data_IF_260654311641
#
_entry.id   IF_260654311641
#
_cell.length_a   1.000
_cell.length_b   1.000
_cell.length_c   1.000
_cell.angle_alpha   90.00
_cell.angle_beta   90.00
_cell.angle_gamma   90.00
#
_symmetry.space_group_name_H-M   'P 1'
#
loop_
_entity.id
_entity.type
_entity.pdbx_description
1 polymer ?
#
# COMPACT_ATOMS: atom_id res chain seq x y z
N UNK A 1 4.25 -35.68 3.30
CA UNK A 1 3.73 -34.72 3.45
C UNK A 1 4.37 -33.83 2.89
N UNK A 2 3.30 -32.64 2.06
CA UNK A 2 3.57 -31.77 1.06
C UNK A 2 3.97 -30.68 1.77
N UNK A 3 4.87 -30.21 2.33
CA UNK A 3 5.61 -28.94 2.60
C UNK A 3 5.04 -27.63 1.89
N UNK A 4 3.95 -27.61 1.91
CA UNK A 4 3.15 -26.11 1.70
C UNK A 4 3.40 -25.02 2.04
N UNK A 5 4.86 -24.28 1.22
CA UNK A 5 5.27 -23.57 1.30
C UNK A 5 4.38 -22.16 2.14
N UNK A 6 4.41 -21.43 3.39
CA UNK A 6 3.79 -20.67 4.04
C UNK A 6 3.39 -19.25 2.75
N UNK A 7 2.27 -18.74 2.85
CA UNK A 7 1.64 -17.42 2.09
C UNK A 7 2.32 -16.60 2.07
N UNK A 8 2.67 -15.77 1.04
CA UNK A 8 3.78 -14.51 0.95
C UNK A 8 2.01 -13.33 1.64
N UNK A 9 2.31 -12.48 2.46
CA UNK A 9 1.52 -11.91 2.97
C UNK A 9 1.38 -10.26 2.32
N UNK A 10 0.45 -10.20 1.55
CA UNK A 10 0.82 -8.96 0.23
C UNK A 10 -0.22 -7.72 1.25
N UNK A 11 0.43 -6.33 1.48
CA UNK A 11 -0.47 -5.14 1.68
C UNK A 11 -0.68 -4.23 0.84
N UNK A 12 -1.19 -3.74 0.05
CA UNK A 12 -1.63 -2.98 -0.52
C UNK A 12 -1.04 -1.51 -0.75
N UNK A 13 -1.25 -0.56 -1.59
CA UNK A 13 -0.92 0.60 -1.55
C UNK A 13 -2.04 1.34 -0.67
N UNK A 14 -1.89 2.42 -0.69
CA UNK A 14 -3.05 3.83 0.32
C UNK A 14 -4.26 3.60 -0.77
N UNK A 15 -4.86 3.28 -1.97
CA UNK A 15 -6.27 2.97 -2.68
C UNK A 15 -6.52 1.56 -1.94
N UNK A 16 -6.05 0.64 -1.43
CA UNK A 16 -6.36 -0.42 -1.16
C UNK A 16 -6.53 -1.93 -2.25
N UNK A 17 -6.35 -1.20 -3.08
CA UNK A 17 -6.66 -2.09 -4.96
C UNK A 17 -5.51 -3.48 -4.82
N UNK A 18 -6.01 -4.58 -4.83
CA UNK A 18 -5.19 -5.83 -4.63
C UNK A 18 -4.94 -6.09 -6.05
N UNK A 19 -3.60 -5.88 -6.97
CA UNK A 19 -3.38 -6.52 -8.03
C UNK A 19 -3.71 -7.77 -8.31
N UNK A 20 -3.39 -8.57 -9.79
CA UNK A 20 -3.56 -9.98 -10.16
C UNK A 20 -1.97 -10.09 -9.92
N UNK A 21 -1.71 -10.99 -8.53
CA UNK A 21 -0.48 -11.14 -7.86
C UNK A 21 -0.11 -12.49 -8.16
N UNK A 22 -0.91 -12.95 -9.00
CA UNK A 22 -0.72 -14.44 -9.56
C UNK A 22 0.92 -13.87 -10.73
N UNK A 23 0.62 -12.65 -10.93
CA UNK A 23 1.58 -12.24 -12.24
C UNK A 23 3.09 -11.74 -11.69
N UNK A 24 3.47 -11.84 -10.29
CA UNK A 24 4.90 -12.19 -9.65
C UNK A 24 4.91 -13.28 -9.12
N UNK A 25 4.17 -14.43 -9.56
CA UNK A 25 5.27 -15.65 -9.48
C UNK A 25 6.15 -15.79 -10.36
N UNK A 26 7.18 -16.44 -9.40
CA UNK A 26 8.30 -16.56 -10.22
C UNK A 26 8.16 -18.53 -10.73
N UNK A 27 8.35 -18.24 -12.14
CA UNK A 27 8.18 -19.48 -12.79
C UNK A 27 9.18 -20.13 -12.21
N UNK A 28 9.35 -21.57 -11.79
CA UNK A 28 10.32 -22.32 -11.63
C UNK A 28 10.03 -23.41 -10.74
N UNK A 29 9.40 -23.25 -9.65
CA UNK A 29 8.99 -24.27 -8.66
C UNK A 29 7.47 -24.76 -9.09
N UNK A 30 7.24 -25.40 -8.61
CA UNK A 30 5.81 -26.50 -9.04
C UNK A 30 5.03 -26.48 -8.08
N UNK A 31 5.25 -24.92 -6.54
CA UNK A 31 4.73 -24.09 -6.09
C UNK A 31 4.28 -22.79 -5.92
N UNK A 32 3.22 -23.12 -6.77
CA UNK A 32 2.67 -21.36 -6.51
C UNK A 32 2.77 -20.35 -5.39
N UNK A 33 3.88 -19.57 -5.72
CA UNK A 33 3.95 -17.98 -4.42
C UNK A 33 2.33 -17.76 -4.20
N UNK A 34 1.88 -18.80 -3.24
CA UNK A 34 0.75 -17.72 -2.74
C UNK A 34 0.48 -17.10 -2.07
N UNK A 35 0.12 -15.66 -2.65
CA UNK A 35 0.13 -14.65 -2.32
C UNK A 35 -1.58 -14.43 -1.53
N UNK A 36 -1.17 -14.06 0.03
CA UNK A 36 -2.53 -13.90 0.90
C UNK A 36 -2.24 -12.45 0.72
N UNK A 37 -3.66 -11.35 0.46
CA UNK A 37 -4.03 -9.74 0.36
C UNK A 37 -4.65 -9.43 1.78
N UNK A 38 -4.29 -8.64 1.82
CA UNK A 38 -4.33 -7.82 3.40
C UNK A 38 -5.53 -6.62 2.82
N UNK A 39 -7.02 -6.34 3.79
CA UNK A 39 -7.83 -5.53 3.49
C UNK A 39 -8.08 -4.57 3.98
N UNK A 40 -7.63 -3.42 3.72
CA UNK A 40 -8.22 -2.18 4.93
C UNK A 40 -9.36 -2.35 4.93
N UNK A 41 -9.37 -1.87 6.17
CA UNK A 41 -11.09 -1.51 6.90
C UNK A 41 -11.65 0.01 6.02
N UNK A 42 -13.19 0.44 6.11
CA UNK A 42 -13.44 1.22 5.31
C UNK A 42 -13.65 2.40 5.86
N UNK A 43 -14.58 3.55 5.32
CA UNK A 43 -14.32 4.62 6.18
C UNK A 43 -15.65 4.74 7.32
N UNK A 44 -16.41 3.81 7.49
CA UNK A 44 -17.84 3.59 8.63
C UNK A 44 -16.71 3.31 9.61
N UNK A 45 -15.14 2.31 9.46
CA UNK A 45 -14.39 1.97 10.77
C UNK A 45 -13.26 3.46 10.72
N UNK A 46 -13.28 3.79 9.73
CA UNK A 46 -12.01 5.44 10.06
C UNK A 46 -12.89 6.45 10.79
N UNK A 47 -14.35 6.24 10.53
CA UNK A 47 -14.82 7.41 11.26
C UNK A 47 -15.59 7.33 12.75
N UNK A 48 -15.19 5.88 12.95
CA UNK A 48 -15.87 5.07 14.42
C UNK A 48 -15.43 5.86 15.42
N UNK A 49 -15.49 5.98 16.78
CA UNK A 49 -15.33 7.00 18.04
C UNK A 49 -13.78 6.11 18.84
N UNK A 50 -12.80 6.99 18.40
CA UNK A 50 -11.66 6.09 19.34
C UNK A 50 -10.72 5.24 17.84
N UNK A 51 -10.97 5.59 16.93
CA UNK A 51 -10.19 4.33 15.97
C UNK A 51 -9.14 5.44 15.78
N UNK A 52 -8.10 4.74 15.90
CA UNK A 52 -6.83 4.41 15.69
C UNK A 52 -5.58 4.25 14.64
N UNK A 53 -4.55 4.88 14.55
CA UNK A 53 -3.27 3.90 13.17
C UNK A 53 -3.49 2.52 13.99
N UNK A 54 -2.65 2.68 15.28
CA UNK A 54 -2.73 1.58 16.12
C UNK A 54 -3.98 0.70 16.27
N UNK A 55 -5.40 0.62 16.23
CA UNK A 55 -6.02 0.05 15.96
C UNK A 55 -6.47 -0.64 14.57
N UNK A 56 -6.00 0.28 13.34
CA UNK A 56 -5.86 -0.19 12.29
C UNK A 56 -4.57 -1.58 12.13
N UNK A 57 -2.94 -1.05 12.81
CA UNK A 57 -2.33 -2.18 12.92
C UNK A 57 -2.86 -3.57 13.63
N UNK A 58 -3.76 -3.61 14.60
CA UNK A 58 -4.36 -4.68 15.16
C UNK A 58 -4.99 -5.24 14.10
N UNK A 59 -5.88 -4.68 13.78
CA UNK A 59 -6.47 -5.42 12.39
C UNK A 59 -6.28 -5.89 11.56
N UNK A 60 -5.03 -5.18 10.77
CA UNK A 60 -3.96 -6.04 9.90
C UNK A 60 -3.10 -7.30 10.74
N UNK A 61 -2.60 -6.75 11.81
CA UNK A 61 -2.12 -8.30 12.31
C UNK A 61 -2.93 -9.14 12.23
N UNK A 62 -4.16 -8.86 12.93
CA UNK A 62 -5.41 -9.96 13.17
C UNK A 62 -5.79 -10.93 11.68
N UNK A 63 -5.47 -9.98 10.74
CA UNK A 63 -5.80 -10.67 9.35
C UNK A 63 -4.57 -11.92 8.65
N UNK A 64 -3.15 -11.48 9.30
CA UNK A 64 -1.99 -11.96 8.94
C UNK A 64 -1.95 -13.05 9.96
N UNK A 65 -2.47 -13.19 11.27
CA UNK A 65 -1.97 -14.15 12.06
C UNK A 65 -3.69 -15.12 11.70
N UNK A 66 -4.44 -15.28 10.82
CA UNK A 66 -5.54 -15.70 10.70
C UNK A 66 -5.00 -16.36 9.26
N UNK A 67 -4.47 -15.65 8.19
CA UNK A 67 -3.98 -15.86 7.31
C UNK A 67 -2.56 -16.85 7.31
N UNK A 68 -2.11 -17.11 8.48
CA UNK A 68 -0.44 -17.39 8.54
C UNK A 68 -0.72 -18.03 10.08
N UNK A 69 -0.96 -18.86 10.12
CA UNK A 69 -1.18 -19.20 12.25
C UNK A 69 -0.23 -19.90 12.34
N UNK A 70 0.53 -20.24 11.84
CA UNK A 70 1.78 -20.98 11.96
C UNK A 70 3.22 -20.98 11.28
N UNK A 71 3.77 -21.17 11.58
CA UNK A 71 5.40 -21.24 10.45
C UNK A 71 5.69 -19.55 10.16
N UNK A 72 7.16 -19.50 9.37
CA UNK A 72 7.81 -17.96 9.05
C UNK A 72 5.94 -17.44 8.32
N UNK A 73 6.30 -16.01 8.28
CA UNK A 73 6.03 -15.05 7.77
C UNK A 73 6.79 -14.35 6.54
N UNK A 74 6.07 -13.94 5.66
CA UNK A 74 6.61 -13.29 4.34
C UNK A 74 5.94 -11.98 3.94
N UNK A 75 6.32 -11.12 4.36
CA UNK A 75 5.67 -9.91 3.99
C UNK A 75 6.11 -8.93 2.91
N UNK A 76 4.84 -8.44 1.54
CA UNK A 76 5.64 -7.67 1.00
C UNK A 76 4.68 -6.92 1.01
N UNK A 77 4.47 -5.23 0.99
CA UNK A 77 4.06 -4.09 0.99
C UNK A 77 4.12 -2.91 -0.76
N UNK A 78 3.43 -2.82 -1.31
CA UNK A 78 3.17 -1.98 -2.36
C UNK A 78 3.08 -0.41 -1.57
N UNK A 79 4.17 0.46 -1.79
CA UNK A 79 3.67 2.06 -1.32
C UNK A 79 3.50 2.40 -0.33
N UNK A 80 2.15 2.64 0.01
CA UNK A 80 2.38 2.83 1.55
C UNK A 80 2.06 1.71 2.61
N UNK A 81 1.62 0.34 1.84
CA UNK A 81 1.89 -0.68 2.14
C UNK A 81 3.11 -2.05 3.13
N UNK A 82 4.32 -0.64 1.87
CA UNK A 82 5.46 -1.46 2.43
C UNK A 82 5.68 -0.24 4.14
N UNK A 83 5.40 0.77 4.43
CA UNK A 83 5.44 1.04 5.51
C UNK A 83 4.51 0.47 6.06
N UNK A 84 3.65 -0.21 6.28
CA UNK A 84 2.64 -1.39 6.92
C UNK A 84 3.80 -2.44 7.10
N UNK A 85 4.02 -3.11 6.02
CA UNK A 85 4.79 -4.30 6.05
C UNK A 85 6.22 -4.22 7.21
N UNK A 86 6.65 -2.89 7.33
CA UNK A 86 7.54 -2.35 8.23
C UNK A 86 7.36 -2.83 9.58
N UNK A 87 6.16 -2.14 9.80
CA UNK A 87 5.79 -1.94 11.28
C UNK A 87 5.29 -3.55 11.74
N UNK A 88 4.27 -4.11 11.01
CA UNK A 88 3.83 -5.44 10.57
C UNK A 88 4.92 -6.18 11.20
N UNK A 89 6.09 -6.53 10.45
CA UNK A 89 7.50 -6.77 11.22
C UNK A 89 7.64 -7.02 12.15
N UNK A 90 7.97 -6.05 12.94
CA UNK A 90 8.72 -5.49 14.20
C UNK A 90 7.78 -5.58 14.83
N UNK A 91 6.07 -5.98 14.87
CA UNK A 91 4.95 -6.08 15.46
C UNK A 91 5.35 -7.86 15.84
N UNK A 92 5.07 -8.43 14.44
CA UNK A 92 5.22 -9.66 14.44
C UNK A 92 6.41 -10.78 15.58
N UNK A 93 7.42 -9.86 15.10
CA UNK A 93 8.68 -9.88 16.30
C UNK A 93 8.46 -10.00 17.41
N UNK A 94 8.53 -8.86 17.59
CA UNK A 94 8.11 -8.68 19.14
C UNK A 94 7.20 -9.54 19.55
N UNK A 95 5.73 -10.32 19.33
CA UNK A 95 5.15 -11.17 19.71
C UNK A 95 5.45 -12.48 19.74
N UNK A 96 6.87 -12.87 19.21
CA UNK A 96 7.81 -13.91 18.87
C UNK A 96 7.71 -14.58 17.70
N UNK A 97 6.81 -14.30 16.32
CA UNK A 97 6.54 -14.98 15.37
C UNK A 97 8.09 -14.68 14.33
N UNK A 98 8.13 -15.73 13.80
CA UNK A 98 9.36 -15.43 12.61
C UNK A 98 8.96 -14.91 11.72
N UNK A 99 9.58 -14.00 11.18
CA UNK A 99 9.49 -13.02 9.93
C UNK A 99 10.70 -13.55 9.06
N UNK A 100 10.05 -14.27 8.09
CA UNK A 100 11.26 -15.04 7.57
C UNK A 100 11.90 -13.57 6.08
N UNK A 101 11.34 -12.82 5.71
CA UNK A 101 11.41 -12.08 4.56
C UNK A 101 10.54 -10.75 4.49
N UNK A 102 11.14 -9.73 4.56
CA UNK A 102 10.40 -8.10 4.08
C UNK A 102 10.66 -7.50 2.57
N UNK A 103 9.83 -7.41 1.87
CA UNK A 103 9.77 -6.38 0.17
C UNK A 103 9.09 -5.32 0.51
N UNK A 104 9.51 -4.17 0.54
CA UNK A 104 8.84 -2.90 -0.11
C UNK A 104 8.48 -3.03 -1.04
N UNK A 105 7.82 -2.38 -1.91
CA UNK A 105 7.61 -2.06 -3.68
C UNK A 105 7.41 -0.79 -3.61
N UNK A 106 8.23 -0.08 -4.14
CA UNK A 106 8.21 1.30 -4.76
C UNK A 106 7.56 2.42 -3.45
N UNK A 107 8.01 2.36 -1.94
CA UNK A 107 7.49 2.71 -1.09
C UNK A 107 8.16 3.79 -0.73
N UNK A 108 7.79 4.91 -1.04
CA UNK A 108 8.71 6.11 -0.82
C UNK A 108 8.40 6.54 0.23
N UNK A 109 9.02 7.77 1.21
CA UNK A 109 9.16 8.71 2.20
C UNK A 109 8.02 9.92 1.82
N UNK A 110 6.97 9.81 2.66
CA UNK A 110 5.53 10.67 2.37
C UNK A 110 5.87 11.86 2.47
N UNK A 111 6.91 12.38 3.57
CA UNK A 111 7.01 13.91 3.70
C UNK A 111 8.59 14.44 1.81
N UNK A 112 8.71 13.59 1.36
CA UNK A 112 8.94 13.96 0.23
C UNK A 112 8.08 13.82 -1.02
N UNK A 113 6.79 13.93 -0.82
CA UNK A 113 5.77 14.53 -1.74
C UNK A 113 5.52 15.67 -1.35
N UNK A 114 6.34 16.62 -1.56
CA UNK A 114 5.89 18.08 -1.55
C UNK A 114 4.91 17.83 -2.82
N UNK A 115 4.23 19.31 -2.77
CA UNK A 115 3.39 19.24 -4.01
C UNK A 115 4.17 19.65 -4.90
N UNK A 116 4.70 18.92 -6.21
CA UNK A 116 5.25 19.20 -7.89
C UNK A 116 4.77 20.39 -8.09
N UNK A 117 5.20 21.35 -8.63
CA UNK A 117 5.04 22.85 -9.38
C UNK A 117 3.73 22.29 -10.56
N UNK A 118 4.41 21.06 -10.63
CA UNK A 118 3.84 20.71 -12.38
C UNK A 118 2.31 19.52 -11.91
N UNK A 119 1.84 20.00 -10.58
CA UNK A 119 0.70 18.95 -10.83
C UNK A 119 -0.02 19.05 -11.48
N UNK A 120 -0.88 20.67 -11.17
CA UNK A 120 -1.42 20.94 -12.68
C UNK A 120 -1.60 21.16 -14.00
N UNK A 121 -0.49 20.67 -14.52
CA UNK A 121 0.05 20.31 -15.67
C UNK A 121 -0.04 18.58 -15.69
N UNK A 122 0.05 18.16 -15.24
CA UNK A 122 0.25 16.52 -15.00
C UNK A 122 -1.27 15.80 -15.12
N UNK A 123 -1.65 16.69 -14.47
CA UNK A 123 -3.32 16.48 -14.02
C UNK A 123 -4.38 17.11 -15.77
N UNK A 124 -4.29 18.40 -16.29
CA UNK A 124 -4.53 18.17 -17.10
C UNK A 124 -4.49 17.59 -18.58
N UNK A 125 -3.47 17.08 -18.35
CA UNK A 125 -2.67 16.25 -19.68
C UNK A 125 -2.82 14.80 -19.62
N UNK A 126 -3.16 14.81 -18.56
CA UNK A 126 -3.90 13.51 -18.06
C UNK A 126 -5.52 13.39 -18.19
N UNK A 127 -6.06 14.20 -17.99
CA UNK A 127 -7.66 14.49 -18.57
C UNK A 127 -7.82 14.51 -20.01
N UNK A 128 -6.66 15.66 -20.63
CA UNK A 128 -6.81 15.76 -22.12
C UNK A 128 -6.77 14.21 -22.91
N UNK A 129 -5.50 13.38 -22.38
CA UNK A 129 -5.56 12.62 -22.94
C UNK A 129 -6.09 11.25 -23.09
N UNK A 130 -7.14 11.58 -22.22
CA UNK A 130 -8.76 10.33 -21.74
C UNK A 130 -9.69 10.86 -22.78
N UNK A 131 -9.83 12.30 -22.07
CA UNK A 131 -10.23 12.86 -23.51
C UNK A 131 -10.10 12.44 -24.90
N UNK A 132 -9.61 12.59 -25.14
CA UNK A 132 -8.96 12.46 -26.92
C UNK A 132 -8.86 11.16 -27.49
N UNK A 133 -8.55 10.43 -26.26
CA UNK A 133 -8.62 8.35 -26.67
C UNK A 133 -10.23 8.18 -27.13
N UNK A 134 -11.56 9.03 -26.45
CA UNK A 134 -12.79 8.95 -26.40
C UNK A 134 -13.37 8.33 -25.59
N UNK A 135 -12.33 8.00 -24.35
CA UNK A 135 -12.89 7.09 -23.03
C UNK A 135 -14.01 7.80 -22.40
N UNK A 136 -14.88 8.21 -22.45
CA UNK A 136 -15.87 9.13 -21.84
C UNK A 136 -16.48 8.63 -20.60
N UNK A 137 -16.36 7.41 -20.04
CA UNK A 137 -16.69 7.04 -19.33
C UNK A 137 -15.43 7.51 -18.21
N UNK A 138 -13.79 7.03 -18.64
CA UNK A 138 -13.05 7.24 -17.89
C UNK A 138 -12.92 8.18 -17.80
N UNK A 139 -12.91 9.36 -18.43
CA UNK A 139 -12.98 10.81 -18.14
C UNK A 139 -13.76 11.72 -17.41
N UNK A 140 -15.31 10.82 -17.44
CA UNK A 140 -16.68 11.41 -16.22
C UNK A 140 -15.89 10.66 -14.93
N UNK A 141 -14.92 9.48 -14.63
CA UNK A 141 -14.87 9.06 -13.37
C UNK A 141 -13.62 10.18 -12.92
N UNK A 142 -12.51 10.22 -14.11
CA UNK A 142 -11.48 11.09 -13.24
C UNK A 142 -12.14 12.32 -12.89
N UNK A 143 -12.92 12.69 -13.50
CA UNK A 143 -13.65 14.44 -12.89
C UNK A 143 -13.93 14.15 -11.70
N UNK A 144 -15.09 13.69 -11.61
CA UNK A 144 -16.06 13.32 -10.67
C UNK A 144 -14.99 12.57 -9.23
N UNK A 145 -13.47 11.84 -9.12
CA UNK A 145 -13.18 11.89 -8.28
C UNK A 145 -12.13 12.85 -8.04
N UNK A 146 -11.81 14.43 -9.29
CA UNK A 146 -10.77 15.51 -8.66
C UNK A 146 -11.92 16.12 -8.13
N UNK A 147 -13.50 15.84 -8.39
CA UNK A 147 -14.94 16.70 -7.57
C UNK A 147 -14.81 16.35 -6.05
N UNK A 148 -14.30 15.14 -5.61
CA UNK A 148 -14.69 14.16 -4.09
C UNK A 148 -13.64 14.96 -3.88
N UNK A 149 -12.22 14.78 -4.29
CA UNK A 149 -10.95 15.06 -3.79
C UNK A 149 -10.48 16.33 -3.20
N UNK A 150 -11.34 17.40 -4.10
CA UNK A 150 -11.55 19.23 -3.69
C UNK A 150 -12.75 19.41 -2.33
N UNK A 151 -13.75 18.51 -2.61
CA UNK A 151 -14.81 18.79 -0.93
C UNK A 151 -13.87 18.43 -0.34
N UNK A 152 -13.23 17.20 -0.35
CA UNK A 152 -12.69 16.47 0.91
C UNK A 152 -11.21 17.49 1.44
N UNK A 153 -10.82 18.49 0.71
CA UNK A 153 -9.54 18.85 1.09
C UNK A 153 -10.55 19.74 1.53
N UNK A 154 -11.43 20.88 1.19
CA UNK A 154 -12.34 21.98 1.74
C UNK A 154 -12.50 21.58 3.33
N UNK A 155 -13.10 20.46 3.38
CA UNK A 155 -13.36 19.74 4.71
C UNK A 155 -12.56 19.66 5.57
N UNK A 156 -10.98 19.54 5.27
CA UNK A 156 -9.79 19.56 5.68
C UNK A 156 -9.90 18.08 6.88
N UNK A 157 -9.59 19.01 8.11
CA UNK A 157 -9.44 18.07 9.58
C UNK A 157 -11.03 17.99 10.04
N UNK A 158 -11.70 18.81 9.46
CA UNK A 158 -13.47 18.39 10.06
C UNK A 158 -14.26 17.20 9.32
N UNK A 159 -13.51 16.84 8.30
CA UNK A 159 -14.05 16.05 7.01
C UNK A 159 -14.62 14.64 8.69
N UNK A 160 -13.60 14.23 9.10
CA UNK A 160 -13.84 12.87 10.05
C UNK A 160 -15.41 13.33 10.81
N UNK A 161 -15.52 14.54 11.55
CA UNK A 161 -16.99 15.21 12.24
C UNK A 161 -18.02 15.21 11.15
N UNK A 162 -17.77 15.24 10.58
CA UNK A 162 -19.11 15.82 9.27
C UNK A 162 -19.56 14.08 8.97
N UNK A 163 -18.28 13.14 8.72
CA UNK A 163 -18.88 12.23 8.13
C UNK A 163 -19.44 11.47 9.41
N UNK A 164 -19.17 11.78 10.66
CA UNK A 164 -19.27 10.66 11.75
C UNK A 164 -21.09 11.27 11.97
N UNK A 165 -21.44 12.31 12.08
CA UNK A 165 -22.49 13.33 11.46
C UNK A 165 -23.37 12.68 10.90
N UNK A 166 -23.13 12.68 9.73
CA UNK A 166 -23.79 11.80 8.43
C UNK A 166 -24.01 10.35 8.22
N UNK A 167 -23.10 9.78 8.88
CA UNK A 167 -22.94 8.31 9.21
C UNK A 167 -24.38 6.97 9.34
N UNK A 168 -25.20 7.82 9.95
CA UNK A 168 -26.45 7.82 10.59
C UNK A 168 -27.36 7.02 9.62
N UNK A 169 -27.34 7.38 8.04
CA UNK A 169 -28.66 7.15 7.06
C UNK A 169 -28.21 7.63 5.80
N UNK A 170 -27.99 8.94 5.52
CA UNK A 170 -27.81 9.68 4.34
C UNK A 170 -26.22 9.34 3.33
N UNK A 171 -25.34 9.10 4.05
CA UNK A 171 -24.17 8.53 3.28
C UNK A 171 -24.25 7.75 2.54
N UNK A 172 -24.27 6.34 3.79
CA UNK A 172 -24.55 4.75 3.23
C UNK A 172 -25.13 4.95 1.74
N UNK A 173 -26.47 5.28 1.59
CA UNK A 173 -27.18 5.55 0.99
C UNK A 173 -26.39 6.23 -0.60
N UNK A 174 -26.17 7.50 -0.43
CA UNK A 174 -25.09 8.21 -1.32
C UNK A 174 -23.63 7.10 -1.64
N UNK A 175 -22.79 7.15 -1.07
CA UNK A 175 -21.92 5.90 -1.24
C UNK A 175 -22.58 4.73 -2.26
N UNK A 176 -23.79 4.13 -1.88
CA UNK A 176 -24.41 2.73 -2.55
C UNK A 176 -24.34 3.34 -4.39
N UNK A 177 -24.72 4.72 -4.40
CA UNK A 177 -24.76 5.17 -5.79
C UNK A 177 -23.47 5.81 -6.46
N UNK A 178 -22.81 6.11 -5.47
CA UNK A 178 -21.23 6.85 -5.47
C UNK A 178 -20.54 6.32 -5.33
N UNK A 179 -20.49 5.57 -6.03
CA UNK A 179 -18.61 4.24 -5.57
C UNK A 179 -17.14 5.28 -5.52
N UNK A 180 -17.40 5.95 -6.66
CA UNK A 180 -16.25 7.21 -6.58
C UNK A 180 -15.68 8.09 -5.05
N UNK A 181 -16.90 8.44 -4.83
CA UNK A 181 -17.08 8.95 -3.47
C UNK A 181 -17.01 8.02 -2.27
N UNK A 182 -16.68 6.68 -2.03
CA UNK A 182 -16.93 5.91 -1.22
C UNK A 182 -15.29 6.11 -1.37
N UNK A 183 -14.48 5.68 -2.87
CA UNK A 183 -13.26 5.16 -2.71
C UNK A 183 -12.15 6.33 -2.40
N UNK A 184 -13.05 7.35 -2.99
CA UNK A 184 -11.86 8.47 -2.35
C UNK A 184 -12.22 9.18 -1.06
N UNK A 185 -13.04 9.00 -0.42
CA UNK A 185 -13.13 9.56 1.16
C UNK A 185 -12.80 8.29 2.13
N UNK A 186 -12.44 6.85 1.62
CA UNK A 186 -11.60 5.90 2.41
C UNK A 186 -10.12 6.03 2.32
N UNK A 187 -9.74 7.11 0.61
CA UNK A 187 -8.37 7.23 0.31
C UNK A 187 -7.71 8.50 1.19
N UNK A 188 -8.82 9.51 1.48
CA UNK A 188 -8.78 10.70 2.36
C UNK A 188 -8.30 10.34 3.76
N UNK A 189 -9.63 9.56 4.41
CA UNK A 189 -9.63 9.21 5.79
C UNK A 189 -8.23 8.71 6.28
N UNK A 190 -7.88 7.16 5.67
CA UNK A 190 -6.95 6.78 5.32
C UNK A 190 -5.32 7.16 5.44
N UNK A 191 -5.07 8.47 4.58
CA UNK A 191 -3.89 9.29 4.66
C UNK A 191 -4.20 10.11 5.91
N UNK A 192 -5.04 10.92 6.77
CA UNK A 192 -5.41 11.50 7.27
C UNK A 192 -4.41 10.43 8.65
N UNK A 193 -4.78 9.24 8.59
CA UNK A 193 -4.28 8.55 9.97
C UNK A 193 -2.75 8.21 9.67
N UNK A 194 -2.49 8.00 8.42
CA UNK A 194 -0.85 7.06 7.91
C UNK A 194 0.37 8.09 7.62
N UNK A 195 -0.08 9.59 7.50
CA UNK A 195 0.81 10.04 6.74
C UNK A 195 1.49 10.72 8.24
N UNK A 196 0.78 11.53 9.04
CA UNK A 196 1.64 11.44 10.50
C UNK A 196 2.39 10.17 11.45
N UNK A 197 1.90 8.99 11.23
CA UNK A 197 2.10 8.11 11.93
C UNK A 197 3.45 7.71 10.97
N UNK A 198 3.21 7.35 9.60
CA UNK A 198 4.60 7.30 8.83
C UNK A 198 5.70 8.16 9.27
N UNK A 199 5.51 9.65 9.33
CA UNK A 199 6.71 10.95 9.79
C UNK A 199 6.98 10.36 10.61
N UNK A 200 6.00 9.84 12.26
CA UNK A 200 6.85 9.52 13.20
C UNK A 200 7.40 8.20 13.45
N UNK A 201 7.55 7.46 12.38
CA UNK A 201 8.59 5.60 11.98
C UNK A 201 9.73 6.70 11.81
N UNK A 202 10.00 7.60 10.84
CA UNK A 202 11.15 8.00 9.94
C UNK A 202 12.06 9.23 11.15
N UNK A 203 10.88 9.30 12.57
CA UNK A 203 11.68 10.31 13.23
C UNK A 203 12.69 9.12 14.31
N UNK A 204 12.16 8.51 14.70
CA UNK A 204 12.45 7.27 15.29
C UNK A 204 12.39 5.82 15.03
N UNK A 205 12.95 5.39 13.97
CA UNK A 205 13.44 4.30 12.85
C UNK A 205 13.74 3.42 14.18
N UNK A 206 13.20 1.96 14.37
CA UNK A 206 13.42 0.58 14.81
C UNK A 206 13.97 -0.44 13.89
N UNK A 207 15.28 -0.80 14.19
CA UNK A 207 16.06 -1.33 13.40
C UNK A 207 14.72 -2.97 13.21
N UNK A 208 14.72 -2.93 11.91
CA UNK A 208 14.35 -4.33 11.59
C UNK A 208 15.38 -5.61 10.88
N UNK A 209 16.30 -6.48 11.91
CA UNK A 209 16.88 -7.18 11.50
C UNK A 209 16.17 -8.64 10.90
N UNK A 210 15.97 -8.34 10.07
CA UNK A 210 14.99 -9.86 8.78
C UNK A 210 15.80 -9.09 7.31
N UNK A 211 16.00 -10.56 6.65
CA UNK A 211 16.20 -10.27 5.31
C UNK A 211 14.81 -9.45 4.27
N UNK A 212 15.74 -8.26 3.96
CA UNK A 212 14.96 -7.44 3.38
C UNK A 212 14.87 -6.58 2.15
N UNK A 213 13.87 -6.46 1.24
CA UNK A 213 14.67 -5.85 0.07
C UNK A 213 13.82 -4.68 -0.12
N UNK A 214 14.23 -3.59 -1.08
CA UNK A 214 13.60 -2.83 -1.46
C UNK A 214 13.52 -2.53 -3.32
N UNK A 215 12.39 -2.67 -3.57
CA UNK A 215 12.31 -2.98 -5.15
C UNK A 215 11.61 -1.08 -5.35
N UNK A 216 12.57 -0.52 -6.07
CA UNK A 216 12.08 0.69 -6.18
C UNK A 216 12.36 1.62 -7.60
N UNK A 217 11.79 2.28 -7.76
CA UNK A 217 11.32 3.26 -9.35
C UNK A 217 12.47 4.37 -9.35
N UNK A 218 13.52 4.63 -9.98
CA UNK A 218 14.09 5.67 -10.37
C UNK A 218 13.95 7.15 -9.53
N UNK A 219 13.08 7.49 -9.66
CA UNK A 219 12.32 8.78 -8.80
C UNK A 219 12.05 8.49 -7.33
N UNK A 220 11.95 6.73 -6.72
CA UNK A 220 12.29 6.94 -5.15
C UNK A 220 13.59 6.81 -4.63
N UNK A 221 14.65 7.14 -5.49
CA UNK A 221 16.14 6.83 -5.12
C UNK A 221 16.78 7.45 -3.56
N UNK A 222 15.83 8.81 -3.79
CA UNK A 222 16.43 10.05 -2.38
C UNK A 222 16.14 9.16 -1.21
N UNK A 223 14.78 8.25 -0.97
CA UNK A 223 14.79 7.56 0.15
C UNK A 223 15.10 6.34 0.56
N UNK A 224 16.31 6.03 -0.05
CA UNK A 224 17.29 4.64 -0.05
C UNK A 224 17.85 4.77 1.66
N UNK A 225 18.27 6.00 2.17
CA UNK A 225 18.95 5.95 3.45
C UNK A 225 18.11 6.25 4.42
N UNK A 226 16.72 6.71 4.18
CA UNK A 226 15.83 6.30 4.97
C UNK A 226 15.63 4.91 5.44
N UNK A 227 15.15 4.33 4.08
CA UNK A 227 14.94 2.79 4.11
C UNK A 227 16.41 1.91 4.83
N UNK A 228 17.52 2.35 4.77
CA UNK A 228 18.65 1.86 5.70
C UNK A 228 18.70 1.80 6.78
N UNK A 229 17.99 3.32 7.48
CA UNK A 229 17.73 3.12 8.87
C UNK A 229 17.29 2.33 9.49
N UNK A 230 16.07 1.74 8.61
CA UNK A 230 15.21 0.85 9.40
C UNK A 230 15.55 -0.55 8.58
N UNK A 231 16.21 -0.65 7.90
CA UNK A 231 16.35 -2.11 7.85
C UNK A 231 17.92 -2.45 7.40
N UNK A 232 18.75 -2.34 8.23
CA UNK A 232 20.34 -2.39 7.87
C UNK A 232 21.00 -2.98 6.88
N UNK A 233 20.68 -4.05 6.70
CA UNK A 233 20.96 -5.07 5.64
C UNK A 233 20.05 -5.25 4.46
N UNK A 234 19.46 -3.84 4.10
CA UNK A 234 18.03 -3.96 2.93
C UNK A 234 19.08 -4.00 1.26
N UNK A 235 18.32 -4.87 1.09
CA UNK A 235 18.68 -4.93 -0.85
C UNK A 235 17.98 -4.39 -1.52
N UNK A 236 18.79 -3.03 -2.28
CA UNK A 236 18.07 -2.44 -3.21
C UNK A 236 18.00 -2.59 -4.52
N UNK A 237 16.85 -2.82 -4.79
CA UNK A 237 16.47 -2.91 -6.57
C UNK A 237 15.86 -2.00 -7.55
N UNK A 238 16.81 -1.28 -8.26
CA UNK A 238 15.94 -0.63 -9.19
C UNK A 238 15.30 -1.05 -10.05
N UNK A 239 14.13 -0.73 -10.54
CA UNK A 239 13.38 -1.64 -11.60
C UNK A 239 12.43 -0.10 -12.39
N UNK A 240 12.25 -0.42 -13.44
CA UNK A 240 11.90 0.57 -14.70
C UNK A 240 10.71 0.78 -14.34
N UNK A 241 10.02 2.01 -14.96
CA UNK A 241 8.01 1.80 -15.20
C UNK A 241 8.09 3.36 -14.30
N UNK A 242 7.17 3.28 -13.48
CA UNK A 242 6.06 4.62 -12.96
C UNK A 242 5.43 3.56 -11.47
N UNK A 243 5.20 4.41 -10.55
CA UNK A 243 4.44 4.04 -9.33
C UNK A 243 3.38 3.22 -9.67
N UNK A 244 2.52 4.38 -10.99
CA UNK A 244 1.21 3.94 -10.69
C UNK A 244 0.99 2.77 -11.49
N UNK A 245 2.11 2.29 -12.40
CA UNK A 245 2.29 1.61 -13.38
C UNK A 245 2.97 -0.20 -13.54
N UNK A 246 3.29 0.07 -12.28
CA UNK A 246 4.80 -0.92 -11.75
C UNK A 246 3.91 -2.15 -11.56
N UNK A 247 2.36 -2.53 -11.04
CA UNK A 247 2.06 -3.77 -10.55
C UNK A 247 0.62 -3.70 -12.45
N UNK A 248 0.67 -2.98 -13.04
CA UNK A 248 -0.04 -3.49 -14.55
C UNK A 248 0.75 -4.66 -15.19
N UNK A 249 0.14 -4.68 -16.23
CA UNK A 249 1.03 -5.39 -17.66
C UNK A 249 1.94 -5.30 -18.20
N UNK A 250 2.49 -4.05 -18.65
CA UNK A 250 3.41 -3.68 -19.36
C UNK A 250 4.56 -3.71 -18.46
N UNK A 251 4.83 -3.39 -17.11
CA UNK A 251 5.93 -3.60 -16.05
C UNK A 251 6.14 -4.68 -15.82
N UNK A 252 5.29 -5.27 -15.18
CA UNK A 252 5.31 -6.65 -14.12
C UNK A 252 6.56 -7.49 -15.24
N UNK A 253 7.03 -7.61 -15.81
CA UNK A 253 7.93 -8.33 -16.10
C UNK A 253 9.63 -8.13 -15.66
N UNK A 254 9.63 -7.22 -15.10
CA UNK A 254 11.04 -6.52 -14.72
C UNK A 254 10.80 -6.43 -13.31
N UNK A 255 9.54 -6.23 -12.73
CA UNK A 255 9.32 -6.02 -11.56
C UNK A 255 9.12 -7.62 -10.97
N UNK A 256 8.66 -8.64 -11.68
CA UNK A 256 9.17 -9.96 -11.05
C UNK A 256 10.12 -10.58 -10.99
N UNK A 257 10.87 -10.13 -12.41
CA UNK A 257 12.77 -10.79 -12.43
C UNK A 257 13.02 -9.79 -10.66
N UNK A 258 12.50 -8.40 -10.77
CA UNK A 258 13.62 -7.94 -9.72
C UNK A 258 13.21 -8.66 -8.11
N UNK A 259 11.59 -9.09 -8.14
CA UNK A 259 10.84 -9.62 -7.72
C UNK A 259 11.73 -11.19 -6.69
N UNK A 260 12.16 -12.23 -7.77
CA UNK A 260 12.20 -13.19 -7.51
C UNK A 260 13.60 -12.81 -7.30
N UNK A 261 14.49 -12.07 -7.24
CA UNK A 261 16.24 -11.90 -7.22
C UNK A 261 16.07 -11.35 -5.68
N UNK A 262 15.20 -10.93 -5.68
CA UNK A 262 14.95 -9.95 -3.82
C UNK A 262 14.37 -10.93 -2.74
N UNK A 263 13.90 -12.06 -3.31
CA UNK A 263 12.98 -12.88 -2.54
C UNK A 263 13.91 -14.35 -2.34
N UNK A 264 14.88 -14.57 -3.30
CA UNK A 264 15.34 -16.18 -3.24
C UNK A 264 16.13 -16.64 -2.39
N UNK A 265 16.23 -15.79 -1.41
CA UNK A 265 16.93 -15.89 0.27
C UNK A 265 15.95 -16.83 1.37
N UNK A 266 14.17 -15.72 1.09
CA UNK A 266 13.26 -16.60 1.72
C UNK A 266 12.87 -18.14 1.43
N UNK A 267 13.32 -18.64 0.95
CA UNK A 267 12.98 -19.91 0.28
C UNK A 267 14.12 -21.03 0.72
N UNK A 268 15.42 -20.42 0.70
CA UNK A 268 16.79 -21.36 0.79
C UNK A 268 16.85 -21.37 2.32
N UNK A 269 16.17 -22.97 2.21
CA UNK A 269 16.58 -23.37 3.87
C UNK A 269 17.07 -25.11 3.49
#
# INVERSE_FOLDING_TARGET
MVNSLSPIIFLPGMGGEIPSLSRLNVAGGDDDNRFEAITYSGWQQYTSTGFTIEALMADLEAQVVLKVPEGPIRIVGYSVGGHFGYAMALRLRESGREVAGFCAIDSFMIESLGPSAEWKTRMLSEALKIFRAGHLREFTCFVRSKFWRAVFRLAGGRLRGLIQSLSSGPLRFVCAFEPILEKELNLRLLTQLVVPWTASLDREPVELDVPASLLRTRLTASDDPAWRRRCPRIEIFEIPGQHETLLQANDISSLREAFSAATRSWFAS
#
